data_IF_724047939597
#
_entry.id   IF_724047939597
#
_cell.length_a   1.000
_cell.length_b   1.000
_cell.length_c   1.000
_cell.angle_alpha   90.00
_cell.angle_beta   90.00
_cell.angle_gamma   90.00
#
_symmetry.space_group_name_H-M   'P 1'
#
loop_
_entity.id
_entity.type
_entity.pdbx_description
1 polymer ?
#
# COMPACT_ATOMS: atom_id res chain seq x y z
N UNK A 1 -9.60 -0.23 14.34
CA UNK A 1 -9.37 0.09 15.79
C UNK A 1 -9.01 -0.25 16.55
N UNK A 2 -8.14 0.77 17.49
CA UNK A 2 -7.24 0.17 18.75
C UNK A 2 -7.62 -0.16 20.14
N UNK A 3 -8.81 -0.37 20.23
CA UNK A 3 -9.83 -1.06 20.94
C UNK A 3 -10.15 -2.53 20.91
N UNK A 4 -10.31 -3.11 19.27
CA UNK A 4 -10.56 -4.55 19.09
C UNK A 4 -9.19 -5.48 20.01
N UNK A 5 -9.79 -6.24 20.50
CA UNK A 5 -9.11 -7.53 21.68
C UNK A 5 -8.20 -8.26 20.28
N UNK A 6 -8.40 -8.47 19.23
CA UNK A 6 -7.09 -9.06 18.38
C UNK A 6 -6.38 -8.08 18.18
N UNK A 7 -6.36 -6.98 18.61
CA UNK A 7 -5.09 -6.03 17.65
C UNK A 7 -4.26 -5.78 19.01
N UNK A 8 -5.32 -5.49 20.53
CA UNK A 8 -4.56 -5.41 22.05
C UNK A 8 -3.31 -6.97 22.11
N UNK A 9 -4.15 -8.00 21.59
CA UNK A 9 -3.87 -9.34 22.24
C UNK A 9 -2.35 -9.01 20.95
N UNK A 10 -2.22 -8.68 19.46
CA UNK A 10 -1.70 -8.50 19.10
C UNK A 10 -0.08 -7.28 18.97
N UNK A 11 -0.85 -6.38 19.54
CA UNK A 11 0.18 -5.20 20.30
C UNK A 11 0.94 -5.65 21.05
N UNK A 12 0.63 -6.29 21.96
CA UNK A 12 0.92 -6.51 23.38
C UNK A 12 2.69 -7.98 23.18
N UNK A 13 2.13 -8.94 21.91
CA UNK A 13 3.60 -9.56 21.38
C UNK A 13 4.13 -8.64 20.16
N UNK A 14 3.87 -8.32 19.46
CA UNK A 14 4.20 -7.05 18.08
C UNK A 14 4.48 -6.07 18.45
N UNK A 15 4.29 -5.00 19.62
CA UNK A 15 4.50 -3.74 19.39
C UNK A 15 4.92 -2.85 18.46
N UNK A 16 6.03 -3.68 18.13
CA UNK A 16 7.05 -2.94 16.61
C UNK A 16 6.54 -3.03 15.31
N UNK A 17 5.26 -4.00 15.10
CA UNK A 17 4.73 -4.42 14.02
C UNK A 17 3.57 -3.30 14.10
N UNK A 18 2.95 -2.61 14.82
CA UNK A 18 2.13 -1.28 14.91
C UNK A 18 2.73 -0.20 14.82
N UNK A 19 1.40 0.59 14.24
CA UNK A 19 1.63 1.68 13.83
C UNK A 19 0.98 2.97 13.83
N UNK A 20 0.36 4.09 13.93
CA UNK A 20 -0.54 4.87 13.70
C UNK A 20 -0.77 4.90 12.63
N UNK A 21 -2.30 4.84 12.01
CA UNK A 21 -2.43 4.73 10.25
C UNK A 21 -3.03 5.94 10.43
N UNK A 22 -1.96 6.39 8.87
CA UNK A 22 -1.90 7.33 7.93
C UNK A 22 -3.58 7.86 8.01
N UNK A 23 -4.42 7.08 7.52
CA UNK A 23 -5.74 7.05 6.64
C UNK A 23 -6.91 6.95 8.00
N UNK A 24 -6.47 7.36 9.05
CA UNK A 24 -7.44 7.50 10.43
C UNK A 24 -8.04 8.82 10.36
N UNK A 25 -9.14 9.34 9.77
CA UNK A 25 -9.51 10.37 10.13
C UNK A 25 -9.90 10.60 11.74
N UNK A 26 -10.00 10.12 12.62
CA UNK A 26 -10.23 10.26 14.15
C UNK A 26 -9.25 9.93 15.21
N UNK A 27 -8.07 9.48 14.28
CA UNK A 27 -6.67 8.75 15.10
C UNK A 27 -7.12 7.65 16.05
N UNK A 28 -8.13 6.89 15.58
CA UNK A 28 -9.00 5.51 16.21
C UNK A 28 -8.26 4.53 15.70
N UNK A 29 -7.57 4.39 14.44
CA UNK A 29 -6.51 3.13 13.89
C UNK A 29 -5.65 3.16 14.16
N UNK A 30 -4.81 1.89 14.12
CA UNK A 30 -3.27 1.49 13.62
C UNK A 30 -3.46 0.46 13.24
N UNK A 31 -2.49 0.56 12.36
CA UNK A 31 -2.12 -0.91 11.42
C UNK A 31 -1.04 -2.13 12.02
N UNK A 32 -1.47 -2.85 11.53
CA UNK A 32 -0.57 -4.23 11.68
C UNK A 32 0.04 -4.14 10.46
N UNK A 33 1.90 -4.28 10.47
CA UNK A 33 2.32 -4.84 9.20
C UNK A 33 2.47 -6.20 9.56
N UNK A 34 2.91 -7.32 8.74
CA UNK A 34 2.81 -8.55 8.45
C UNK A 34 3.66 -8.64 7.53
N UNK A 35 5.62 -8.91 7.99
CA UNK A 35 6.98 -9.55 7.05
C UNK A 35 6.18 -10.96 6.85
N UNK A 36 6.42 -11.03 5.33
CA UNK A 36 5.61 -12.32 4.55
C UNK A 36 6.44 -12.85 2.82
N UNK A 37 7.14 -13.90 3.39
CA UNK A 37 8.03 -14.45 2.36
C UNK A 37 6.99 -15.18 1.21
N UNK A 38 7.02 -15.16 0.25
CA UNK A 38 6.31 -16.24 -0.44
C UNK A 38 6.96 -17.60 -0.84
N UNK A 39 6.86 -18.56 -0.71
CA UNK A 39 7.26 -19.75 -1.41
C UNK A 39 7.98 -19.79 -3.37
N UNK A 40 9.37 -20.02 -3.09
CA UNK A 40 9.59 -19.88 -4.49
C UNK A 40 8.31 -21.19 -5.82
N UNK A 41 8.15 -19.80 -6.58
CA UNK A 41 7.34 -20.38 -7.49
C UNK A 41 5.97 -19.98 -7.30
N UNK A 42 5.83 -19.27 -6.00
CA UNK A 42 4.69 -18.27 -6.32
C UNK A 42 4.31 -17.39 -7.02
N UNK A 43 3.30 -17.59 -7.81
CA UNK A 43 2.49 -16.27 -8.57
C UNK A 43 2.49 -15.14 -8.08
N UNK A 44 3.12 -13.87 -8.25
CA UNK A 44 3.08 -12.41 -7.50
C UNK A 44 2.74 -11.32 -8.48
N UNK A 45 2.06 -10.41 -7.71
CA UNK A 45 1.01 -9.89 -8.54
C UNK A 45 2.20 -8.63 -9.92
N UNK A 46 3.24 -8.71 -9.61
CA UNK A 46 4.55 -8.17 -10.37
C UNK A 46 4.93 -8.92 -11.45
N UNK A 47 4.49 -10.37 -11.42
CA UNK A 47 4.65 -11.28 -12.72
C UNK A 47 3.23 -11.09 -13.45
N UNK A 48 2.60 -10.44 -13.49
CA UNK A 48 1.16 -10.91 -14.29
C UNK A 48 1.32 -9.74 -14.36
N UNK A 49 0.71 -9.79 -16.20
CA UNK A 49 0.38 -8.74 -17.01
C UNK A 49 -1.25 -7.80 -16.60
N UNK A 50 -1.20 -7.15 -16.66
CA UNK A 50 -2.68 -5.87 -16.13
C UNK A 50 -3.57 -6.93 -16.65
N UNK A 51 -3.88 -7.23 -18.13
CA UNK A 51 -4.93 -7.57 -18.83
C UNK A 51 -5.34 -9.00 -18.77
N UNK A 52 -3.69 -10.07 -18.30
CA UNK A 52 -4.61 -11.53 -17.82
C UNK A 52 -4.85 -11.46 -16.36
N UNK A 53 -4.96 -10.44 -15.26
CA UNK A 53 -5.71 -9.98 -14.33
C UNK A 53 -6.89 -9.71 -14.47
N UNK A 54 -7.34 -8.52 -15.27
CA UNK A 54 -8.31 -8.68 -16.29
C UNK A 54 -9.35 -9.70 -16.72
N UNK A 55 -8.28 -10.50 -16.77
CA UNK A 55 -9.51 -12.11 -17.95
C UNK A 55 -9.84 -13.06 -16.64
N UNK A 56 -8.80 -12.99 -15.78
CA UNK A 56 -9.23 -13.73 -14.62
C UNK A 56 -10.41 -13.15 -13.44
N UNK A 57 -10.74 -12.25 -13.65
CA UNK A 57 -11.77 -11.37 -13.05
C UNK A 57 -12.58 -11.29 -13.69
N UNK A 58 -12.70 -11.29 -14.98
CA UNK A 58 -13.72 -11.19 -16.13
C UNK A 58 -13.99 -13.03 -15.99
N UNK A 59 -13.51 -13.81 -15.58
CA UNK A 59 -13.92 -15.32 -15.89
C UNK A 59 -14.36 -15.27 -14.28
N UNK A 60 -13.97 -15.31 -13.49
CA UNK A 60 -14.68 -15.01 -11.86
C UNK A 60 -16.36 -14.62 -12.09
N UNK A 61 -16.52 -13.21 -12.47
CA UNK A 61 -17.77 -12.66 -12.57
C UNK A 61 -18.45 -13.45 -13.55
N UNK A 62 -17.88 -14.18 -14.51
CA UNK A 62 -18.86 -14.85 -15.49
C UNK A 62 -19.52 -16.06 -15.06
N UNK A 63 -18.20 -17.27 -14.85
CA UNK A 63 -18.51 -18.62 -14.41
C UNK A 63 -18.82 -18.84 -12.97
N UNK A 64 -18.37 -17.64 -11.93
CA UNK A 64 -18.68 -17.91 -10.37
C UNK A 64 -19.84 -16.82 -10.27
N UNK A 65 -19.84 -15.60 -9.74
CA UNK A 65 -20.81 -14.71 -9.84
C UNK A 65 -22.36 -14.54 -10.65
N UNK A 66 -21.70 -14.50 -12.10
CA UNK A 66 -23.32 -14.20 -12.49
C UNK A 66 -24.09 -15.93 -12.79
N UNK A 67 -23.25 -17.09 -12.47
CA UNK A 67 -23.52 -18.31 -12.78
C UNK A 67 -23.95 -18.82 -11.62
N UNK A 68 -23.86 -18.03 -10.21
CA UNK A 68 -23.89 -18.81 -8.79
C UNK A 68 -24.90 -18.21 -8.20
N UNK A 69 -25.19 -17.21 -9.12
CA UNK A 69 -26.22 -15.76 -8.41
C UNK A 69 -27.70 -16.56 -8.37
N UNK A 70 -28.42 -16.48 -7.14
CA UNK A 70 -29.57 -17.40 -6.58
C UNK A 70 -30.61 -16.06 -6.82
N UNK A 71 -31.22 -16.07 -8.16
CA UNK A 71 -32.20 -15.04 -8.22
C UNK A 71 -33.50 -15.03 -7.71
N UNK A 72 -34.17 -16.03 -6.82
CA UNK A 72 -35.33 -15.74 -5.70
C UNK A 72 -34.68 -14.93 -4.41
N UNK A 73 -33.02 -14.87 -4.31
CA UNK A 73 -32.88 -14.18 -3.36
C UNK A 73 -32.03 -12.78 -3.21
N UNK A 74 -32.60 -12.47 -4.85
CA UNK A 74 -31.77 -10.82 -5.19
C UNK A 74 -33.22 -10.33 -5.20
N UNK A 75 -32.92 -8.96 -4.48
CA UNK A 75 -33.61 -7.62 -4.29
C UNK A 75 -34.55 -7.09 -5.88
N UNK A 76 -33.62 -7.36 -7.00
CA UNK A 76 -33.84 -7.30 -8.74
C UNK A 76 -33.50 -8.12 -9.03
N UNK A 77 -33.87 -8.52 -10.17
CA UNK A 77 -33.32 -9.89 -10.90
C UNK A 77 -31.97 -9.21 -12.05
N UNK A 78 -31.17 -8.26 -12.36
CA UNK A 78 -30.59 -7.81 -12.76
C UNK A 78 -29.40 -7.39 -12.13
N UNK A 79 -29.75 -7.32 -10.89
CA UNK A 79 -28.25 -6.48 -9.77
C UNK A 79 -28.03 -8.06 -9.75
N UNK A 80 -26.78 -7.87 -9.83
CA UNK A 80 -25.23 -8.98 -9.48
C UNK A 80 -24.27 -8.21 -8.68
N UNK A 81 -23.07 -9.25 -7.79
CA UNK A 81 -22.04 -8.89 -6.91
C UNK A 81 -21.11 -8.57 -8.16
N UNK A 82 -20.20 -7.19 -7.59
CA UNK A 82 -18.65 -7.61 -8.18
C UNK A 82 -17.81 -8.39 -8.08
N UNK A 83 -16.93 -8.50 -8.41
CA UNK A 83 -15.51 -9.03 -8.54
C UNK A 83 -14.69 -8.16 -7.59
N UNK A 84 -14.61 -7.84 -6.30
CA UNK A 84 -13.75 -6.94 -5.79
C UNK A 84 -12.08 -7.25 -6.25
N UNK A 85 -11.57 -5.84 -7.37
CA UNK A 85 -10.13 -6.34 -7.71
C UNK A 85 -9.75 -4.96 -7.68
N UNK A 86 -8.05 -4.67 -7.85
CA UNK A 86 -7.00 -3.83 -7.99
C UNK A 86 -6.10 -4.79 -8.82
N UNK A 87 -5.70 -4.00 -9.88
CA UNK A 87 -5.16 -4.45 -11.05
C UNK A 87 -4.14 -3.42 -11.18
N UNK A 88 -2.81 -4.06 -10.84
CA UNK A 88 -1.40 -3.32 -11.04
C UNK A 88 -1.38 -3.26 -12.61
N UNK A 89 -0.94 -1.84 -13.16
CA UNK A 89 -0.72 -1.58 -14.39
C UNK A 89 0.56 -0.73 -14.67
N UNK A 90 1.12 -1.26 -15.36
CA UNK A 90 2.77 -1.19 -16.13
C UNK A 90 2.36 0.01 -17.06
N UNK A 91 3.84 0.86 -16.71
CA UNK A 91 3.72 2.57 -17.97
C UNK A 91 3.40 1.97 -19.16
N UNK A 92 3.40 0.95 -19.62
CA UNK A 92 3.26 0.03 -21.13
C UNK A 92 2.43 -0.24 -21.56
N UNK A 93 1.37 -0.46 -20.40
CA UNK A 93 0.25 -1.81 -20.40
C UNK A 93 -1.54 -0.98 -20.59
N UNK A 94 -0.93 0.43 -20.24
CA UNK A 94 -2.37 1.56 -19.68
C UNK A 94 -2.64 1.59 -21.00
N UNK A 95 -2.60 1.31 -22.41
CA UNK A 95 -3.84 1.53 -23.64
C UNK A 95 -4.25 0.35 -23.46
N UNK A 96 -3.49 -0.93 -23.46
CA UNK A 96 -4.19 -2.54 -23.70
C UNK A 96 -5.05 -2.80 -22.54
N UNK A 97 -5.04 -2.05 -21.19
CA UNK A 97 -5.85 -1.98 -20.49
C UNK A 97 -7.52 -1.50 -20.40
N UNK A 98 -6.91 -0.09 -21.01
CA UNK A 98 -8.11 0.31 -21.50
C UNK A 98 -8.95 -0.12 -22.16
N UNK A 99 -8.48 -0.61 -23.15
CA UNK A 99 -8.89 -1.26 -24.86
C UNK A 99 -9.55 -2.76 -24.27
N UNK A 100 -9.24 -3.80 -23.29
CA UNK A 100 -9.64 -4.68 -22.51
C UNK A 100 -11.37 -4.20 -21.89
N UNK A 101 -11.02 -3.68 -21.34
CA UNK A 101 -12.48 -2.86 -20.21
C UNK A 101 -13.32 -2.71 -21.30
N UNK A 102 -12.79 -1.68 -21.51
CA UNK A 102 -14.27 -1.35 -22.89
C UNK A 102 -14.80 -2.30 -23.41
N UNK A 103 -13.96 -3.42 -24.32
CA UNK A 103 -14.28 -4.33 -24.99
C UNK A 103 -15.40 -5.47 -24.27
N UNK A 104 -15.02 -5.68 -22.70
CA UNK A 104 -15.12 -6.06 -21.99
C UNK A 104 -16.42 -5.96 -20.88
N UNK A 105 -16.83 -4.23 -21.05
CA UNK A 105 -17.32 -3.71 -19.82
C UNK A 105 -18.35 -4.18 -19.22
N UNK A 106 -18.95 -5.20 -19.85
CA UNK A 106 -20.30 -5.89 -19.61
C UNK A 106 -20.38 -6.99 -18.95
N UNK A 107 -18.84 -7.52 -18.38
CA UNK A 107 -18.64 -8.41 -17.50
C UNK A 107 -17.26 -7.37 -15.80
N UNK A 108 -17.76 -6.32 -15.83
CA UNK A 108 -17.09 -5.68 -14.96
C UNK A 108 -18.11 -4.25 -14.30
N UNK A 109 -18.35 -4.37 -12.91
CA UNK A 109 -19.11 -3.35 -12.49
C UNK A 109 -18.20 -1.92 -12.08
N UNK A 110 -17.02 -2.76 -10.99
CA UNK A 110 -16.25 -1.77 -10.30
C UNK A 110 -14.53 -2.30 -10.86
N UNK A 111 -13.90 -1.68 -11.28
CA UNK A 111 -11.81 -2.27 -11.54
C UNK A 111 -11.53 -1.29 -10.58
N UNK A 112 -10.69 -1.47 -9.66
CA UNK A 112 -9.43 0.26 -9.16
C UNK A 112 -8.51 -0.67 -10.01
N UNK A 113 -7.23 0.32 -9.86
CA UNK A 113 -6.61 0.61 -11.68
C UNK A 113 -5.22 1.22 -10.52
N UNK A 114 -4.47 0.68 -10.38
CA UNK A 114 -2.85 1.27 -9.30
C UNK A 114 -1.42 0.99 -10.62
N UNK A 115 -1.25 1.80 -10.60
CA UNK A 115 0.43 2.57 -11.12
C UNK A 115 0.81 1.16 -10.43
N UNK A 116 2.24 0.29 -11.06
CA UNK A 116 3.32 -0.11 -10.57
C UNK A 116 4.07 0.30 -9.25
N UNK A 117 3.88 1.37 -9.38
CA UNK A 117 4.63 2.01 -8.20
C UNK A 117 4.06 2.48 -7.32
N UNK A 118 2.39 2.09 -7.08
CA UNK A 118 1.92 2.36 -5.98
C UNK A 118 1.64 2.39 -4.71
N UNK A 119 2.66 0.99 -4.38
CA UNK A 119 3.15 0.94 -2.93
C UNK A 119 4.47 1.88 -2.60
N UNK A 120 4.79 2.33 -3.45
CA UNK A 120 5.63 3.40 -3.36
C UNK A 120 5.18 5.19 -3.09
N UNK A 121 3.92 5.09 -3.90
CA UNK A 121 3.15 6.00 -3.82
C UNK A 121 2.78 6.38 -2.84
N UNK A 122 2.03 5.43 -2.17
CA UNK A 122 0.94 5.48 -1.01
C UNK A 122 1.60 5.19 0.47
N UNK A 123 1.45 5.78 1.16
CA UNK A 123 1.95 5.62 2.49
C UNK A 123 0.78 4.61 2.70
N UNK A 124 1.40 3.20 3.77
CA UNK A 124 1.23 2.62 4.18
C UNK A 124 0.15 1.24 3.11
N UNK A 125 0.79 1.24 2.07
CA UNK A 125 -0.22 0.40 1.52
C UNK A 125 -0.13 -1.32 1.57
N UNK A 126 -1.39 -1.48 1.72
CA UNK A 126 -1.85 -2.76 2.10
C UNK A 126 -1.00 -3.92 1.51
N UNK A 127 -0.49 -4.06 0.36
CA UNK A 127 0.88 -5.07 -0.59
C UNK A 127 1.99 -3.87 -0.43
N UNK A 128 3.08 -3.92 0.12
CA UNK A 128 4.25 -3.40 -0.23
C UNK A 128 5.47 -4.22 -0.36
N UNK A 129 5.94 -4.25 -1.58
CA UNK A 129 7.27 -5.21 -1.98
C UNK A 129 8.58 -4.52 -1.61
N UNK A 130 8.83 -5.62 -1.41
CA UNK A 130 9.87 -5.63 -0.34
C UNK A 130 11.01 -6.27 -1.13
N UNK A 131 12.14 -4.93 -1.54
CA UNK A 131 13.61 -5.70 -2.01
C UNK A 131 14.59 -5.64 -1.22
N UNK A 132 15.34 -7.15 -1.62
CA UNK A 132 16.60 -7.74 -0.48
C UNK A 132 17.68 -6.41 -1.34
N UNK A 133 18.58 -6.13 -0.21
CA UNK A 133 19.74 -5.25 -0.65
C UNK A 133 20.70 -5.44 -1.49
N UNK A 134 20.56 -6.75 -1.98
CA UNK A 134 21.24 -7.21 -3.38
C UNK A 134 20.31 -6.42 -5.23
N UNK A 135 18.48 -6.96 -4.58
CA UNK A 135 17.91 -6.30 -5.32
C UNK A 135 18.09 -4.33 -5.76
N UNK A 136 18.07 -3.57 -4.21
CA UNK A 136 17.73 -2.30 -4.25
C UNK A 136 19.15 -1.94 -5.07
N UNK A 137 20.21 -2.19 -5.05
CA UNK A 137 21.97 -1.90 -5.53
C UNK A 137 21.59 -2.70 -6.89
N UNK A 138 20.85 -3.27 -7.12
CA UNK A 138 20.76 -3.75 -9.01
C UNK A 138 19.87 -2.71 -9.48
N UNK A 139 18.94 -2.37 -8.86
CA UNK A 139 17.85 -1.12 -9.39
C UNK A 139 18.62 0.24 -9.42
N UNK A 140 18.86 0.42 -8.31
CA UNK A 140 19.57 2.13 -8.25
C UNK A 140 20.96 2.33 -8.03
N UNK A 141 21.92 1.60 -8.61
CA UNK A 141 23.15 1.53 -8.21
C UNK A 141 23.64 1.48 -6.77
N UNK A 142 24.93 1.83 -6.49
CA UNK A 142 25.82 1.91 -5.11
C UNK A 142 25.31 3.10 -4.74
N UNK A 143 24.81 3.77 -5.40
CA UNK A 143 24.05 5.50 -4.78
C UNK A 143 22.91 4.94 -3.64
N UNK A 144 22.00 3.52 -3.17
CA UNK A 144 21.14 3.46 -2.57
C UNK A 144 22.01 2.90 -1.10
N UNK A 145 23.14 2.81 -1.18
CA UNK A 145 24.28 2.49 -0.08
C UNK A 145 24.35 3.49 0.56
N UNK A 146 24.32 4.59 -0.10
CA UNK A 146 24.44 6.33 1.14
C UNK A 146 23.12 7.01 1.18
N UNK A 147 22.29 6.63 0.84
CA UNK A 147 21.12 6.91 0.81
C UNK A 147 20.37 7.62 2.15
N UNK A 148 21.10 6.41 3.38
CA UNK A 148 20.46 6.36 4.48
C UNK A 148 20.21 7.77 5.42
N UNK A 149 22.03 8.12 4.97
CA UNK A 149 21.83 10.14 5.74
C UNK A 149 20.76 10.99 5.01
N UNK A 150 20.26 10.41 3.90
CA UNK A 150 19.10 11.55 3.28
C UNK A 150 17.36 11.30 4.03
N UNK A 151 17.58 9.84 4.37
CA UNK A 151 16.53 8.88 4.86
C UNK A 151 16.20 9.67 6.69
N UNK A 152 17.05 9.48 7.34
CA UNK A 152 17.16 10.16 8.25
C UNK A 152 17.04 11.91 8.57
N UNK A 153 17.22 12.52 7.87
CA UNK A 153 16.93 14.08 7.79
C UNK A 153 15.53 14.41 7.24
N UNK A 154 15.02 13.54 6.53
CA UNK A 154 13.83 13.20 6.30
C UNK A 154 12.93 13.07 7.34
N UNK A 155 13.15 11.82 8.05
CA UNK A 155 12.14 11.56 9.39
C UNK A 155 12.44 12.17 10.19
N UNK A 156 13.29 13.07 10.38
CA UNK A 156 13.82 14.06 11.35
C UNK A 156 12.57 15.44 10.97
N UNK A 157 12.76 15.76 9.88
CA UNK A 157 12.06 16.79 9.12
C UNK A 157 10.73 16.60 9.00
N UNK A 158 10.34 15.47 9.41
CA UNK A 158 8.97 15.38 8.83
C UNK A 158 8.25 14.25 10.05
N UNK A 159 8.18 14.34 11.57
CA UNK A 159 7.79 13.78 12.46
C UNK A 159 7.79 12.17 11.72
N UNK A 160 9.18 11.53 11.35
CA UNK A 160 9.25 9.56 11.22
C UNK A 160 8.42 9.56 10.02
N UNK A 161 7.85 10.45 9.13
CA UNK A 161 7.30 10.38 8.12
C UNK A 161 8.23 10.54 6.75
N UNK A 162 8.66 9.22 6.25
CA UNK A 162 9.49 10.27 4.55
C UNK A 162 9.22 10.03 3.61
N UNK A 163 7.68 9.11 3.16
CA UNK A 163 6.75 9.52 2.68
C UNK A 163 6.35 11.20 2.71
N UNK A 164 5.93 11.25 3.49
CA UNK A 164 5.88 13.03 3.45
C UNK A 164 6.55 13.77 3.07
N UNK A 165 8.05 13.25 3.37
CA UNK A 165 9.20 14.29 3.18
C UNK A 165 9.16 14.07 1.71
N UNK A 166 9.03 12.75 1.27
CA UNK A 166 9.73 12.47 -0.41
C UNK A 166 8.78 13.40 -1.23
N UNK A 167 7.46 13.25 -0.71
CA UNK A 167 6.22 14.04 -1.05
C UNK A 167 6.39 15.38 -1.39
N UNK A 168 6.94 15.84 -0.27
CA UNK A 168 7.38 17.22 -0.05
C UNK A 168 8.02 18.04 -1.10
N UNK A 169 9.47 16.92 -1.25
CA UNK A 169 10.40 17.60 -2.46
C UNK A 169 10.21 17.23 -4.06
N UNK A 170 9.34 15.93 -4.05
CA UNK A 170 9.04 15.68 -5.57
C UNK A 170 7.69 16.53 -6.27
N UNK A 171 7.02 17.13 -5.16
CA UNK A 171 6.05 18.44 -5.43
C UNK A 171 6.33 19.58 -5.16
N UNK A 172 8.20 19.93 -4.94
CA UNK A 172 8.53 21.18 -5.26
C UNK A 172 7.64 21.71 -4.05
N UNK A 173 7.53 21.69 -3.07
CA UNK A 173 6.40 22.16 -2.06
C UNK A 173 7.30 23.34 -0.83
N UNK A 174 8.71 23.22 -1.04
CA UNK A 174 9.43 24.15 -0.20
C UNK A 174 9.33 25.35 -0.07
N UNK A 175 9.21 26.41 0.69
CA UNK A 175 9.43 27.69 0.98
C UNK A 175 10.31 28.41 1.70
N UNK A 176 10.19 30.21 1.63
CA UNK A 176 11.28 30.53 2.57
C UNK A 176 11.14 30.36 3.81
N UNK A 177 10.20 30.33 4.12
CA UNK A 177 9.49 30.34 6.19
C UNK A 177 9.59 29.05 6.27
N UNK A 178 10.33 28.15 5.83
CA UNK A 178 10.12 26.61 6.41
C UNK A 178 11.25 26.54 7.33
N UNK A 179 11.15 25.03 8.16
CA UNK A 179 12.53 25.11 9.29
C UNK A 179 13.20 24.96 8.18
N UNK A 180 14.37 25.18 9.39
CA UNK A 180 16.18 24.79 8.64
C UNK A 180 16.21 23.58 8.26
N UNK A 181 15.72 22.75 9.31
CA UNK A 181 15.65 20.96 8.85
C UNK A 181 14.98 20.94 7.51
N UNK A 182 13.79 21.49 7.57
CA UNK A 182 13.58 20.81 5.94
C UNK A 182 13.90 21.35 4.75
N UNK A 183 14.56 22.59 5.24
CA UNK A 183 15.39 23.38 3.42
C UNK A 183 16.57 22.69 3.79
N UNK A 184 17.37 22.59 4.71
CA UNK A 184 18.55 21.29 4.37
C UNK A 184 18.42 19.96 4.11
N UNK A 185 17.06 19.29 4.37
CA UNK A 185 16.74 18.56 3.52
C UNK A 185 16.37 18.51 2.15
N UNK A 186 15.89 19.30 1.63
CA UNK A 186 15.23 19.75 0.22
C UNK A 186 16.71 19.81 -0.55
N UNK A 187 17.61 20.50 0.13
CA UNK A 187 18.98 21.04 -0.69
C UNK A 187 19.74 19.86 -0.81
N UNK A 188 19.96 19.01 0.22
CA UNK A 188 20.41 17.39 0.18
C UNK A 188 19.60 16.83 -0.35
N UNK A 189 18.81 16.26 -1.02
CA UNK A 189 18.39 15.68 -2.05
C UNK A 189 18.23 15.90 -3.42
N UNK A 190 17.82 17.47 -3.34
CA UNK A 190 18.33 18.17 -5.01
C UNK A 190 19.54 17.81 -5.38
N UNK A 191 20.52 18.26 -4.15
CA UNK A 191 22.45 17.77 -4.94
C UNK A 191 22.70 16.20 -5.00
N UNK A 192 21.78 15.67 -4.26
CA UNK A 192 21.90 14.00 -4.35
C UNK A 192 21.37 13.10 -5.69
N UNK A 193 19.71 14.07 -5.48
CA UNK A 193 19.91 13.39 -6.93
C UNK A 193 20.66 13.85 -8.67
N UNK A 194 20.93 15.01 -8.50
CA UNK A 194 21.72 15.79 -9.45
C UNK A 194 23.30 14.93 -9.16
N UNK A 195 23.58 14.29 -8.40
CA UNK A 195 24.81 13.56 -8.36
C UNK A 195 24.51 12.39 -8.47
N UNK A 196 23.51 11.40 -8.18
CA UNK A 196 23.63 10.04 -8.66
C UNK A 196 22.15 9.84 -9.06
N UNK A 197 21.66 10.47 -9.19
CA UNK A 197 20.24 10.10 -10.33
C UNK A 197 20.00 10.84 -11.05
N UNK A 198 20.88 11.79 -12.09
CA UNK A 198 20.80 12.35 -13.48
C UNK A 198 19.75 13.39 -13.09
N UNK A 199 19.59 13.76 -12.04
CA UNK A 199 18.26 15.01 -10.87
C UNK A 199 17.04 14.10 -10.97
N UNK A 200 16.47 12.76 -11.30
CA UNK A 200 15.33 12.60 -10.82
C UNK A 200 15.70 12.60 -9.36
N UNK A 201 14.89 13.27 -8.70
CA UNK A 201 14.32 13.39 -7.72
C UNK A 201 13.22 11.95 -6.90
N UNK A 202 12.29 12.07 -8.21
CA UNK A 202 11.15 10.84 -7.44
C UNK A 202 12.07 9.44 -7.86
N UNK A 203 12.77 8.99 -8.78
CA UNK A 203 13.77 7.98 -8.64
C UNK A 203 14.76 7.87 -7.42
N UNK A 204 15.17 9.35 -6.44
CA UNK A 204 15.90 9.03 -5.32
C UNK A 204 14.69 8.68 -4.04
N UNK A 205 13.62 9.10 -4.46
CA UNK A 205 12.57 9.09 -3.20
C UNK A 205 12.20 7.26 -3.70
N UNK A 206 12.02 6.69 -4.54
CA UNK A 206 11.70 5.44 -4.26
C UNK A 206 12.52 4.65 -3.87
N UNK A 207 14.22 4.63 -4.45
CA UNK A 207 15.35 4.53 -3.72
C UNK A 207 15.18 4.21 -2.17
N UNK A 208 14.58 5.76 -2.07
CA UNK A 208 14.62 5.71 -0.42
C UNK A 208 13.94 4.91 0.08
N UNK A 209 12.71 5.14 -0.48
CA UNK A 209 11.66 3.99 0.44
C UNK A 209 11.50 2.45 0.27
N UNK A 210 12.49 2.31 -0.96
CA UNK A 210 12.83 0.36 -0.73
C UNK A 210 13.83 0.64 0.36
N UNK A 211 14.97 1.46 0.46
CA UNK A 211 15.83 0.93 1.53
C UNK A 211 15.24 1.02 3.07
N UNK A 212 14.26 1.99 3.08
CA UNK A 212 13.78 2.01 4.41
C UNK A 212 12.91 1.15 4.61
N UNK A 213 12.01 0.44 3.92
CA UNK A 213 11.12 -1.00 3.61
C UNK A 213 12.00 -1.93 4.18
N UNK A 214 13.48 -2.79 3.51
CA UNK A 214 14.22 -3.25 3.69
C UNK A 214 14.97 -3.14 5.31
N UNK A 215 15.02 -2.37 5.71
CA UNK A 215 15.45 -1.98 6.90
C UNK A 215 14.08 -2.40 7.99
N UNK A 216 12.87 -1.85 7.33
CA UNK A 216 11.56 -2.43 8.34
C UNK A 216 11.17 -3.79 8.35
N UNK A 217 11.76 -3.89 6.84
CA UNK A 217 10.93 -6.03 7.22
C UNK A 217 12.09 -6.22 7.36
N UNK A 218 13.44 -6.18 7.86
CA UNK A 218 14.21 -6.94 8.31
C UNK A 218 14.31 -6.84 9.90
N UNK A 219 14.09 -5.42 10.52
CA UNK A 219 13.69 -5.29 12.18
C UNK A 219 12.56 -5.95 13.08
N UNK A 220 11.26 -6.03 11.78
CA UNK A 220 10.18 -6.63 12.07
C UNK A 220 10.41 -8.36 12.14
N UNK A 221 11.06 -9.02 10.51
CA UNK A 221 11.24 -10.40 10.25
C UNK A 221 12.01 -11.13 11.61
N UNK A 222 13.08 -10.55 11.90
CA UNK A 222 14.33 -10.91 13.36
C UNK A 222 13.32 -10.90 14.38
N UNK A 223 12.62 -9.63 14.92
CA UNK A 223 11.82 -9.82 16.43
C UNK A 223 10.26 -10.57 16.32
N UNK A 224 9.71 -10.68 15.15
CA UNK A 224 8.42 -11.30 15.04
C UNK A 224 8.38 -12.58 16.02
N UNK A 225 7.00 -12.64 17.03
CA UNK A 225 6.59 -13.82 17.66
C UNK A 225 5.45 -14.12 17.25
N UNK A 226 5.43 -15.07 16.63
CA UNK A 226 3.89 -15.88 16.12
C UNK A 226 2.91 -15.86 17.46
N UNK A 227 1.73 -15.17 16.91
CA UNK A 227 0.34 -15.17 17.74
C UNK A 227 -0.39 -16.34 17.77
N UNK A 228 -0.60 -16.77 18.95
CA UNK A 228 -1.15 -18.00 19.07
C UNK A 228 -2.81 -17.17 19.31
N UNK A 229 -4.03 -17.19 18.38
CA UNK A 229 -5.38 -16.48 18.52
C UNK A 229 -6.03 -17.79 19.27
N UNK A 230 -5.77 -18.91 19.52
CA UNK A 230 -6.44 -19.86 20.34
C UNK A 230 -6.56 -19.61 21.79
N UNK A 231 -6.11 -18.92 21.87
CA UNK A 231 -5.42 -18.00 23.60
C UNK A 231 -6.32 -16.97 23.43
N UNK A 232 -7.10 -16.09 23.03
CA UNK A 232 -7.35 -14.95 22.50
C UNK A 232 -8.74 -15.79 22.99
N UNK A 233 -9.27 -14.90 24.42
CA UNK A 233 -10.72 -15.23 24.62
C UNK A 233 -11.43 -13.96 24.83
N UNK A 234 -12.15 -13.85 24.25
CA UNK A 234 -13.30 -12.65 23.92
C UNK A 234 -14.99 -13.13 24.97
N UNK A 235 -14.48 -12.92 25.95
CA UNK A 235 -15.90 -12.95 27.12
C UNK A 235 -16.59 -11.62 27.14
N UNK A 236 -16.66 -10.68 26.35
CA UNK A 236 -17.88 -9.98 26.01
C UNK A 236 -17.90 -9.77 24.66
N UNK A 237 -19.16 -9.97 23.77
CA UNK A 237 -19.73 -9.35 22.48
C UNK A 237 -20.20 -7.79 22.65
N UNK A 238 -18.68 -7.06 21.74
CA UNK A 238 -19.22 -5.79 22.10
C UNK A 238 -19.67 -5.62 20.51
N UNK A 239 -19.78 -6.76 19.60
CA UNK A 239 -20.67 -6.65 18.34
C UNK A 239 -22.32 -6.28 18.60
N UNK A 240 -22.34 -5.44 19.65
CA UNK A 240 -23.72 -4.46 18.84
C UNK A 240 -23.82 -4.55 17.64
N UNK A 241 -24.64 -4.19 16.78
CA UNK A 241 -24.70 -4.09 15.38
C UNK A 241 -24.39 -2.72 15.19
N UNK A 242 -23.42 -2.32 15.28
CA UNK A 242 -22.87 -0.80 15.08
C UNK A 242 -23.08 -1.10 13.47
N UNK A 243 -23.88 -0.04 12.64
CA UNK A 243 -23.73 -0.01 11.42
C UNK A 243 -22.37 1.09 11.72
N UNK A 244 -21.20 0.01 11.54
CA UNK A 244 -19.99 1.18 10.78
C UNK A 244 -20.58 1.74 9.81
N UNK A 245 -20.40 2.94 9.86
CA UNK A 245 -21.04 3.72 8.58
C UNK A 245 -20.01 3.84 7.74
N UNK A 246 -19.97 3.06 6.57
CA UNK A 246 -18.54 2.53 5.58
C UNK A 246 -18.79 4.15 4.60
N UNK A 247 -19.82 4.91 5.14
CA UNK A 247 -19.44 6.43 4.25
C UNK A 247 -20.23 7.25 5.36
N UNK A 248 -19.63 7.80 6.13
CA UNK A 248 -19.59 8.73 7.05
C UNK A 248 -19.47 9.96 5.84
N UNK A 249 -20.35 10.35 5.49
CA UNK A 249 -20.30 11.73 4.50
C UNK A 249 -21.24 12.27 3.83
N UNK A 250 -22.39 11.33 3.68
CA UNK A 250 -23.48 11.47 2.43
C UNK A 250 -23.02 11.86 1.58
N UNK A 251 -21.81 11.80 0.90
CA UNK A 251 -21.68 11.97 -0.58
C UNK A 251 -21.88 10.64 -1.75
N UNK A 252 -22.21 9.80 -1.73
CA UNK A 252 -23.36 8.63 -2.47
C UNK A 252 -23.97 9.49 -3.02
N UNK A 253 -23.90 10.25 -4.13
CA UNK A 253 -25.15 10.81 -4.73
C UNK A 253 -25.59 9.62 -5.47
N UNK A 254 -26.79 9.50 -5.85
CA UNK A 254 -27.35 8.81 -6.71
C UNK A 254 -27.32 9.24 -7.98
#
# INVERSE_FOLDING_TARGET
NVLEAPYQYFKRLNPQACEKSRWSANNTDEVIKFPIEVPDGAKTKNQLPATEMLAIVKDTQKNWVNSGKNKSLCTQDFLSHNVSNTVTVKPDEWGNVTKYIYDNRKYFAGISLIPQSGDKDYPQAPFTTVYTSREIVKEYGDAALWCSGLIELGLNAFENNLWAACDYVSMNQAKENDTQEKLLFVTKMKNFAGKYFNGDVKRLTYCMKDVYNWKIYCDLFDSYQKVDYTQLLETEDNTAGIEEVSCAGGACLI
#
